data_IF_488158906184
#
_entry.id   IF_488158906184
#
_cell.length_a   1.000
_cell.length_b   1.000
_cell.length_c   1.000
_cell.angle_alpha   90.00
_cell.angle_beta   90.00
_cell.angle_gamma   90.00
#
_symmetry.space_group_name_H-M   'P 1'
#
loop_
_entity.id
_entity.type
_entity.pdbx_description
1 polymer ?
#
# COMPACT_ATOMS: atom_id res chain seq x y z
N UNK A 1 23.94 -18.07 -43.58
CA UNK A 1 22.66 -18.83 -43.29
C UNK A 1 22.90 -18.14 -41.39
N UNK A 2 22.62 -17.31 -41.26
CA UNK A 2 23.25 -16.77 -39.29
C UNK A 2 21.52 -16.23 -39.23
N UNK A 3 20.77 -17.63 -38.33
CA UNK A 3 19.68 -17.41 -37.89
C UNK A 3 19.73 -16.60 -36.41
N UNK A 4 19.79 -15.22 -36.28
CA UNK A 4 19.17 -14.05 -35.42
C UNK A 4 18.10 -14.76 -34.37
N UNK A 5 18.51 -15.44 -33.30
CA UNK A 5 17.87 -15.89 -32.28
C UNK A 5 17.15 -14.65 -31.66
N UNK A 6 16.09 -14.55 -31.79
CA UNK A 6 15.25 -13.63 -31.07
C UNK A 6 15.23 -13.99 -29.37
N UNK A 7 15.91 -13.72 -28.60
CA UNK A 7 15.84 -13.42 -27.48
C UNK A 7 14.30 -12.77 -26.36
N UNK A 8 13.14 -13.36 -27.21
CA UNK A 8 11.63 -12.43 -26.99
C UNK A 8 10.72 -13.57 -25.92
N UNK A 9 11.54 -14.63 -25.82
CA UNK A 9 10.87 -15.75 -24.78
C UNK A 9 11.04 -14.86 -23.45
N UNK A 10 10.18 -14.48 -22.85
CA UNK A 10 10.10 -13.92 -21.42
C UNK A 10 10.02 -14.88 -20.90
N UNK A 11 11.18 -15.21 -19.94
CA UNK A 11 11.06 -16.25 -18.81
C UNK A 11 9.96 -16.31 -18.43
N UNK A 12 9.40 -17.70 -18.14
CA UNK A 12 8.02 -17.28 -17.57
C UNK A 12 8.83 -16.87 -15.80
N UNK A 13 7.34 -15.97 -15.54
CA UNK A 13 7.45 -15.02 -14.46
C UNK A 13 7.51 -16.16 -12.93
N UNK A 14 8.73 -16.60 -12.07
CA UNK A 14 8.83 -17.23 -11.36
C UNK A 14 8.12 -16.48 -10.08
N UNK A 15 7.13 -17.82 -9.18
CA UNK A 15 6.56 -16.73 -8.38
C UNK A 15 7.95 -16.44 -6.95
N UNK A 16 7.65 -15.59 -5.69
CA UNK A 16 8.53 -15.59 -4.80
C UNK A 16 8.99 -16.57 -4.61
N UNK A 17 8.43 -17.50 -4.09
CA UNK A 17 8.53 -18.92 -3.48
C UNK A 17 9.50 -19.91 -4.24
N UNK A 18 9.27 -19.85 -5.72
CA UNK A 18 10.31 -20.40 -6.32
C UNK A 18 11.32 -19.77 -6.76
N UNK A 19 11.51 -18.36 -6.99
CA UNK A 19 12.88 -17.77 -6.54
C UNK A 19 13.57 -18.09 -5.45
N UNK A 20 13.28 -18.32 -3.97
CA UNK A 20 13.91 -18.31 -3.14
C UNK A 20 14.34 -19.96 -3.27
N UNK A 21 13.56 -20.71 -3.71
CA UNK A 21 13.74 -22.19 -3.77
C UNK A 21 14.70 -22.48 -4.27
N UNK A 22 14.93 -21.57 -5.73
CA UNK A 22 16.19 -21.75 -7.19
C UNK A 22 17.40 -21.50 -6.53
N UNK A 23 17.21 -19.90 -5.63
CA UNK A 23 18.47 -19.53 -4.95
C UNK A 23 19.09 -20.66 -3.85
N UNK A 24 18.56 -21.15 -2.99
CA UNK A 24 18.47 -22.16 -2.24
C UNK A 24 19.23 -23.50 -3.11
N UNK A 25 18.72 -24.07 -3.93
CA UNK A 25 19.09 -25.43 -5.03
C UNK A 25 20.29 -24.81 -5.74
N UNK A 26 20.75 -23.14 -5.95
CA UNK A 26 22.00 -23.13 -6.21
C UNK A 26 23.23 -22.62 -5.67
N UNK A 27 22.58 -22.16 -4.50
CA UNK A 27 23.68 -22.09 -3.63
C UNK A 27 24.85 -23.21 -3.09
N UNK A 28 24.26 -24.23 -3.11
CA UNK A 28 25.35 -25.84 -3.03
C UNK A 28 26.17 -25.82 -4.08
N UNK A 29 25.64 -25.88 -5.39
CA UNK A 29 26.53 -25.69 -6.77
C UNK A 29 27.52 -24.33 -7.06
N UNK A 30 27.62 -23.44 -6.46
CA UNK A 30 28.28 -22.33 -6.38
C UNK A 30 29.67 -22.74 -5.71
N UNK A 31 30.94 -22.21 -6.16
CA UNK A 31 32.43 -21.58 -5.82
C UNK A 31 31.36 -21.03 -4.13
N UNK A 32 32.41 -21.42 -2.68
CA UNK A 32 32.07 -21.03 -1.36
C UNK A 32 32.40 -19.65 -1.26
N UNK A 33 32.28 -18.50 -1.48
CA UNK A 33 32.35 -16.90 -2.18
C UNK A 33 30.64 -16.73 -2.28
N UNK A 34 30.19 -17.32 -3.27
CA UNK A 34 28.89 -17.17 -3.98
C UNK A 34 28.05 -18.14 -3.74
N UNK A 35 27.97 -18.97 -3.12
CA UNK A 35 27.39 -19.89 -2.53
C UNK A 35 26.74 -19.17 -1.04
N UNK A 36 27.34 -18.44 -0.33
CA UNK A 36 27.03 -17.47 1.02
C UNK A 36 26.27 -16.20 0.26
N UNK A 37 26.87 -15.49 -0.74
CA UNK A 37 25.97 -14.63 -1.17
C UNK A 37 24.87 -15.21 -1.64
N UNK A 38 24.60 -16.03 -2.38
CA UNK A 38 23.12 -16.47 -2.91
C UNK A 38 22.27 -17.32 -1.72
N UNK A 39 22.92 -17.54 -0.96
CA UNK A 39 21.67 -17.97 0.33
C UNK A 39 21.23 -16.86 1.45
N UNK A 40 22.36 -15.71 1.36
CA UNK A 40 21.71 -14.73 1.85
C UNK A 40 20.81 -13.85 1.14
N UNK A 41 20.83 -13.60 -0.33
CA UNK A 41 20.18 -13.23 -1.37
C UNK A 41 18.57 -13.97 -1.06
N UNK A 42 18.72 -15.15 -0.97
CA UNK A 42 17.30 -15.50 -0.78
C UNK A 42 16.69 -15.60 0.85
N UNK A 43 17.19 -15.73 2.01
CA UNK A 43 17.19 -14.99 3.47
C UNK A 43 16.66 -13.56 2.75
N UNK A 44 17.30 -12.71 2.43
CA UNK A 44 16.83 -11.51 2.61
C UNK A 44 15.64 -10.66 1.38
N UNK A 45 15.12 -11.45 0.35
CA UNK A 45 14.02 -11.62 -0.67
C UNK A 45 12.77 -12.32 0.14
N UNK A 46 13.23 -13.47 0.88
CA UNK A 46 12.01 -13.82 1.94
C UNK A 46 11.39 -13.01 3.27
N UNK A 47 12.32 -12.40 3.61
CA UNK A 47 12.27 -11.26 4.90
C UNK A 47 11.41 -10.03 4.58
N UNK A 48 12.17 -9.45 3.70
CA UNK A 48 11.76 -8.12 2.59
C UNK A 48 10.16 -8.44 1.99
N UNK A 49 9.79 -9.63 1.60
CA UNK A 49 8.66 -10.06 0.91
C UNK A 49 7.93 -10.06 1.87
N UNK A 50 8.07 -10.68 3.69
CA UNK A 50 7.17 -10.77 4.62
C UNK A 50 6.85 -9.09 4.94
N UNK A 51 7.80 -8.49 5.24
CA UNK A 51 7.66 -7.43 5.90
C UNK A 51 6.42 -6.17 4.78
N UNK A 52 7.15 -6.57 3.20
CA UNK A 52 6.17 -5.86 2.25
C UNK A 52 4.73 -6.18 2.52
N UNK A 53 4.02 -7.49 2.66
CA UNK A 53 3.40 -8.25 2.58
C UNK A 53 1.99 -7.45 3.86
N UNK A 54 3.27 -7.43 5.02
CA UNK A 54 2.70 -7.06 6.60
C UNK A 54 2.31 -5.40 6.24
N UNK A 55 3.63 -4.86 5.46
CA UNK A 55 3.34 -3.30 5.88
C UNK A 55 2.06 -3.34 4.57
N UNK A 56 1.84 -4.27 3.65
CA UNK A 56 0.83 -3.69 2.72
C UNK A 56 -0.37 -3.25 3.17
N UNK A 57 -0.99 -4.72 4.00
CA UNK A 57 -2.08 -5.15 5.12
C UNK A 57 -2.47 -4.00 6.00
N UNK A 58 -1.55 -3.60 6.68
CA UNK A 58 -1.68 -2.45 7.70
C UNK A 58 -2.20 -1.39 7.13
N UNK A 59 -1.29 -0.55 5.74
CA UNK A 59 -2.01 0.37 5.08
C UNK A 59 -3.18 0.09 4.68
N UNK A 60 -3.94 -0.74 4.04
CA UNK A 60 -5.22 -1.15 4.01
C UNK A 60 -6.07 -0.96 5.03
N UNK A 61 -5.74 -1.41 6.27
CA UNK A 61 -6.39 -1.02 7.46
C UNK A 61 -6.42 -0.01 7.76
N UNK A 62 -5.33 0.74 7.71
CA UNK A 62 -5.16 2.60 7.95
C UNK A 62 -5.49 2.94 6.97
N UNK A 63 -6.25 2.51 5.95
CA UNK A 63 -7.05 3.47 4.48
C UNK A 63 -8.47 3.00 5.55
N UNK A 64 -8.88 1.82 6.05
CA UNK A 64 -10.26 1.96 6.31
C UNK A 64 -10.27 2.75 7.71
N UNK A 65 -9.66 2.79 8.76
CA UNK A 65 -9.88 3.82 9.56
C UNK A 65 -9.90 4.83 9.17
N UNK A 66 -8.84 5.64 8.15
CA UNK A 66 -8.86 6.99 7.71
C UNK A 66 -9.86 7.59 7.24
N UNK A 67 -10.71 6.53 6.58
CA UNK A 67 -12.85 6.62 6.08
C UNK A 67 -13.40 6.84 7.11
N UNK A 68 -13.71 5.93 7.97
CA UNK A 68 -14.02 5.84 9.41
C UNK A 68 -13.89 7.69 9.53
N UNK A 69 -12.52 7.59 10.02
CA UNK A 69 -12.66 8.95 10.78
C UNK A 69 -12.63 10.15 10.05
N UNK A 70 -13.07 9.95 8.75
CA UNK A 70 -13.05 11.05 8.01
C UNK A 70 -14.70 11.55 8.11
N UNK A 71 -15.33 10.40 7.84
CA UNK A 71 -17.16 10.65 8.39
C UNK A 71 -17.53 10.90 9.59
N UNK A 72 -16.43 10.34 10.67
CA UNK A 72 -17.06 10.93 11.69
C UNK A 72 -16.64 12.40 12.29
N UNK A 73 -15.62 13.12 11.50
CA UNK A 73 -15.23 14.63 11.52
C UNK A 73 -16.72 15.47 10.90
N UNK A 74 -17.03 14.84 9.64
CA UNK A 74 -17.90 14.93 8.94
C UNK A 74 -19.64 14.97 10.26
N UNK A 75 -19.49 14.02 10.94
CA UNK A 75 -21.22 13.46 11.17
C UNK A 75 -20.79 14.86 12.90
N UNK A 76 -19.28 14.93 13.29
CA UNK A 76 -19.10 15.93 14.58
C UNK A 76 -19.21 17.19 13.93
N UNK A 77 -18.81 17.85 12.53
CA UNK A 77 -19.07 19.03 12.64
C UNK A 77 -20.80 19.59 11.88
N UNK A 78 -21.60 18.44 11.93
CA UNK A 78 -23.49 18.48 11.58
C UNK A 78 -23.56 18.54 13.12
N UNK A 79 -22.86 18.27 14.27
CA UNK A 79 -23.67 18.23 15.49
C UNK A 79 -23.26 19.54 15.83
N UNK A 80 -22.15 20.04 15.53
CA UNK A 80 -21.49 21.53 16.21
C UNK A 80 -22.30 22.43 15.37
N UNK A 81 -22.89 22.51 13.89
CA UNK A 81 -23.72 23.55 13.26
C UNK A 81 -25.38 23.57 13.87
N UNK A 82 -25.74 21.95 14.37
CA UNK A 82 -26.79 21.85 15.23
C UNK A 82 -27.16 22.47 16.14
N UNK A 83 -26.39 22.44 17.37
CA UNK A 83 -25.99 23.14 18.51
C UNK A 83 -25.70 25.09 18.31
N UNK A 84 -24.84 25.23 17.29
CA UNK A 84 -24.99 26.74 16.89
C UNK A 84 -26.28 27.21 16.34
N UNK A 85 -27.29 26.04 15.70
CA UNK A 85 -28.70 26.49 15.14
C UNK A 85 -29.24 26.54 16.63
N UNK A 86 -29.34 25.60 17.02
CA UNK A 86 -30.30 25.57 18.54
C UNK A 86 -30.01 26.86 19.67
N UNK A 87 -29.12 27.46 19.35
CA UNK A 87 -28.37 28.16 20.59
C UNK A 87 -29.07 29.98 19.70
N UNK A 88 -28.57 30.00 18.10
CA UNK A 88 -28.72 31.34 17.98
C UNK A 88 -30.20 31.19 17.36
N UNK A 89 -30.32 30.62 16.82
CA UNK A 89 -32.00 30.25 15.98
C UNK A 89 -31.90 30.28 14.68
N UNK A 90 -30.35 30.54 14.06
CA UNK A 90 -29.97 30.89 12.79
C UNK A 90 -29.51 29.89 12.24
N UNK A 91 -29.39 29.46 11.28
CA UNK A 91 -29.17 27.81 10.27
C UNK A 91 -27.94 28.42 9.94
N UNK A 92 -27.19 27.16 10.12
CA UNK A 92 -25.28 28.06 10.16
C UNK A 92 -25.35 26.31 9.51
N UNK A 93 -23.88 26.53 8.76
CA UNK A 93 -23.53 25.00 8.11
C UNK A 93 -21.78 25.08 8.16
N UNK A 94 -21.18 26.45 9.18
CA UNK A 94 -19.90 26.88 8.85
C UNK A 94 -18.95 25.86 9.23
N UNK A 95 -19.23 25.09 9.95
CA UNK A 95 -18.33 23.81 10.64
C UNK A 95 -18.22 22.42 9.32
N UNK A 96 -19.24 22.22 8.90
CA UNK A 96 -19.44 21.48 7.94
C UNK A 96 -18.66 22.23 6.97
N UNK A 97 -18.65 23.03 6.30
CA UNK A 97 -17.99 23.59 5.08
C UNK A 97 -16.18 23.78 4.97
N UNK A 98 -15.99 24.28 6.96
CA UNK A 98 -14.17 24.11 7.06
C UNK A 98 -14.11 22.87 6.86
N UNK A 99 -14.62 21.87 8.09
CA UNK A 99 -14.40 20.27 7.85
C UNK A 99 -14.10 19.87 6.17
N UNK A 100 -14.92 19.90 5.47
CA UNK A 100 -15.01 19.12 4.52
C UNK A 100 -13.54 19.82 3.52
N UNK A 101 -13.37 21.36 3.55
CA UNK A 101 -12.24 22.14 2.99
C UNK A 101 -11.23 20.96 3.74
N UNK A 102 -10.78 21.16 4.76
CA UNK A 102 -9.78 20.72 5.60
C UNK A 102 -9.41 19.12 5.45
N UNK A 103 -10.36 18.59 5.37
CA UNK A 103 -10.69 17.09 4.77
C UNK A 103 -10.00 17.08 3.15
N UNK A 104 -10.50 17.87 2.32
CA UNK A 104 -9.78 17.89 0.89
C UNK A 104 -8.27 17.83 0.66
N UNK A 105 -7.98 19.39 1.66
CA UNK A 105 -6.31 19.78 1.82
C UNK A 105 -5.83 18.33 2.02
N UNK A 106 -6.31 17.49 2.81
CA UNK A 106 -5.06 16.55 3.70
C UNK A 106 -4.92 15.48 2.48
N UNK A 107 -5.69 15.27 1.60
CA UNK A 107 -5.80 14.02 1.05
C UNK A 107 -5.26 13.83 0.02
N UNK A 108 -3.68 15.03 -0.44
CA UNK A 108 -3.04 13.67 -1.49
C UNK A 108 -1.94 12.69 -1.38
N UNK A 109 -2.16 11.87 -0.30
CA UNK A 109 -1.40 10.72 0.24
C UNK A 109 -2.41 9.51 -0.11
N UNK A 110 -3.61 9.67 0.41
CA UNK A 110 -4.54 8.81 0.72
C UNK A 110 -5.44 7.82 -0.42
N UNK A 111 -5.63 9.11 -1.57
CA UNK A 111 -6.36 8.58 -2.79
C UNK A 111 -5.36 7.77 -3.67
N UNK A 112 -4.32 8.07 -3.98
CA UNK A 112 -3.45 7.25 -4.72
C UNK A 112 -3.34 5.74 -3.94
N UNK A 113 -3.73 5.63 -2.98
CA UNK A 113 -3.58 3.76 -2.33
C UNK A 113 -5.00 3.24 -2.14
N UNK A 114 -6.02 4.01 -2.10
CA UNK A 114 -7.55 3.45 -2.48
C UNK A 114 -7.42 3.01 -4.37
N UNK A 115 -6.80 3.84 -4.93
CA UNK A 115 -7.60 3.44 -6.33
C UNK A 115 -6.22 2.08 -6.80
N UNK A 116 -5.34 1.86 -6.39
CA UNK A 116 -4.34 0.99 -6.35
C UNK A 116 -5.11 -0.48 -6.20
N UNK A 117 -6.24 -0.82 -5.47
CA UNK A 117 -6.88 -1.83 -4.95
C UNK A 117 -8.30 -2.22 -6.28
N UNK A 118 -8.27 -1.35 -6.96
CA UNK A 118 -9.47 -1.73 -7.67
C UNK A 118 -9.46 -2.33 -9.29
N UNK A 119 -8.32 -3.34 -9.68
CA UNK A 119 -8.03 -3.57 -10.48
C UNK A 119 -7.78 -5.44 -10.54
#
# INVERSE_FOLDING_TARGET
>A
MTTTQNVTELQPRMTREQLIDAARKAAPLLPVAYSGIMTELANRLDIVSMALCESMEQRKTLAIENTVLRDDVVCWAKECDRIVERHTKTRSNMHLLEAQRELRELTPVTNVVMNEGAK
#
